data_IF_005577181656
#
_entry.id   IF_005577181656
#
_cell.length_a   1.000
_cell.length_b   1.000
_cell.length_c   1.000
_cell.angle_alpha   90.00
_cell.angle_beta   90.00
_cell.angle_gamma   90.00
#
_symmetry.space_group_name_H-M   'P 1'
#
loop_
_entity.id
_entity.type
_entity.pdbx_description
1 polymer ?
#
# COMPACT_ATOMS: atom_id res chain seq x y z
N UNK A 1 -15.05 11.74 -30.55
CA UNK A 1 -14.39 10.82 -29.89
C UNK A 1 -16.18 10.64 -29.44
N UNK A 2 -16.57 9.40 -29.64
CA UNK A 2 -17.86 9.14 -28.54
C UNK A 2 -17.83 8.92 -27.74
N UNK A 3 -18.61 9.32 -26.30
CA UNK A 3 -18.46 8.87 -25.41
C UNK A 3 -19.19 7.37 -25.19
N UNK A 4 -18.51 6.59 -24.61
CA UNK A 4 -19.23 4.78 -24.65
C UNK A 4 -20.42 5.39 -23.26
N UNK A 5 -21.18 5.26 -23.55
CA UNK A 5 -22.73 5.57 -23.29
C UNK A 5 -22.43 4.58 -21.60
N UNK A 6 -22.17 3.40 -21.40
CA UNK A 6 -21.68 3.27 -20.23
C UNK A 6 -20.54 3.09 -20.11
N UNK A 7 -19.88 3.55 -19.92
CA UNK A 7 -18.46 3.12 -19.11
C UNK A 7 -18.63 3.23 -17.64
N UNK A 8 -18.01 2.76 -17.30
CA UNK A 8 -18.60 2.64 -15.73
C UNK A 8 -17.08 2.99 -15.07
N UNK A 9 -16.91 3.80 -14.07
CA UNK A 9 -15.99 4.45 -13.26
C UNK A 9 -16.03 4.96 -12.05
N UNK A 10 -15.04 4.85 -11.18
CA UNK A 10 -15.01 5.16 -9.52
C UNK A 10 -13.99 5.05 -8.80
N UNK A 11 -14.30 5.15 -7.58
CA UNK A 11 -13.03 5.22 -6.33
C UNK A 11 -13.18 4.40 -5.36
N UNK A 12 -12.63 3.20 -5.04
CA UNK A 12 -12.49 2.42 -4.23
C UNK A 12 -11.65 2.02 -3.10
N UNK A 13 -11.83 2.49 -1.95
CA UNK A 13 -10.87 2.60 -1.14
C UNK A 13 -10.55 1.16 -0.36
N UNK A 14 -9.72 0.89 -0.16
CA UNK A 14 -9.13 -0.54 0.84
C UNK A 14 -8.88 -0.78 2.49
N UNK A 15 -9.55 -0.95 3.26
CA UNK A 15 -9.21 -0.57 4.48
C UNK A 15 -9.41 -1.95 5.07
N UNK A 16 -8.79 -1.87 6.19
CA UNK A 16 -8.33 -2.98 7.38
C UNK A 16 -7.03 -2.99 8.41
N UNK A 17 -6.63 -3.63 8.98
CA UNK A 17 -5.74 -3.41 9.83
C UNK A 17 -4.53 -3.67 9.33
N UNK A 18 -3.36 -3.50 10.00
CA UNK A 18 -1.94 -3.87 9.38
C UNK A 18 -1.78 -5.40 8.84
N UNK A 19 -0.82 -5.96 8.00
CA UNK A 19 -0.48 -7.48 7.17
C UNK A 19 -1.72 -7.85 6.93
N UNK A 20 -2.96 -7.58 6.86
CA UNK A 20 -4.25 -8.13 6.33
C UNK A 20 -4.01 -8.52 4.93
N UNK A 21 -3.45 -7.70 3.83
CA UNK A 21 -3.14 -8.26 2.50
C UNK A 21 -3.51 -6.66 1.52
N UNK A 22 -3.80 -5.64 2.09
CA UNK A 22 -4.22 -4.26 1.39
C UNK A 22 -3.20 -4.19 0.22
N UNK A 23 -1.88 -3.71 -0.08
CA UNK A 23 -0.88 -3.65 -1.00
C UNK A 23 -0.92 -4.63 -1.39
N UNK A 24 -0.78 -6.03 -1.60
CA UNK A 24 -0.52 -7.13 -2.24
C UNK A 24 -2.07 -7.36 -3.03
N UNK A 25 -3.39 -7.13 -2.18
CA UNK A 25 -4.54 -7.23 -3.37
C UNK A 25 -4.22 -5.72 -4.33
N UNK A 26 -4.08 -4.27 -3.64
CA UNK A 26 -3.86 -3.12 -4.77
C UNK A 26 -3.22 -3.77 -5.87
N UNK A 27 -2.06 -4.40 -5.94
CA UNK A 27 -0.82 -4.71 -6.85
C UNK A 27 -1.64 -5.83 -7.55
N UNK A 28 -1.93 -6.72 -7.19
CA UNK A 28 -3.10 -7.83 -7.61
C UNK A 28 -4.34 -7.17 -8.87
N UNK A 29 -4.68 -6.11 -8.21
CA UNK A 29 -5.84 -5.81 -8.96
C UNK A 29 -5.54 -5.18 -10.05
N UNK A 30 -4.33 -4.26 -10.09
CA UNK A 30 -3.99 -3.06 -10.90
C UNK A 30 -3.18 -4.25 -11.98
N UNK A 31 -2.26 -5.19 -11.33
CA UNK A 31 -1.48 -5.88 -12.32
C UNK A 31 0.26 -5.50 -12.47
N UNK A 32 0.20 -4.52 -11.76
CA UNK A 32 1.87 -4.40 -11.37
C UNK A 32 2.36 -3.34 -10.16
N UNK A 33 3.11 -3.54 -9.57
CA UNK A 33 3.57 -3.38 -8.03
C UNK A 33 4.06 -1.81 -8.11
N UNK A 34 2.39 -0.97 -7.63
CA UNK A 34 2.65 0.19 -7.20
C UNK A 34 2.50 0.01 -5.50
N UNK A 35 2.11 -0.49 -4.95
CA UNK A 35 2.49 -0.62 -3.59
C UNK A 35 3.61 -1.35 -2.94
N UNK A 36 3.96 -1.00 -1.81
CA UNK A 36 5.02 -1.84 -1.16
C UNK A 36 4.59 -3.02 -0.55
N UNK A 37 5.29 -4.00 -0.22
CA UNK A 37 4.52 -5.03 0.43
C UNK A 37 5.75 -5.66 1.59
N UNK A 38 5.20 -5.77 2.63
CA UNK A 38 5.67 -5.92 3.70
C UNK A 38 5.12 -7.13 5.23
N UNK A 39 5.56 -8.13 5.46
CA UNK A 39 4.97 -8.85 6.64
C UNK A 39 5.19 -7.49 7.66
N UNK A 40 5.66 -6.53 7.72
CA UNK A 40 5.47 -5.54 9.10
C UNK A 40 4.61 -5.14 9.31
N UNK A 41 4.30 -4.52 10.01
CA UNK A 41 3.07 -3.23 10.76
C UNK A 41 3.74 -2.32 9.79
N UNK A 42 2.76 -1.19 9.81
CA UNK A 42 3.02 0.14 8.97
C UNK A 42 3.70 0.26 7.63
N UNK A 43 3.49 -1.03 6.77
CA UNK A 43 4.21 -1.08 5.90
C UNK A 43 3.98 0.53 4.73
N UNK A 44 2.33 -0.05 4.86
CA UNK A 44 2.11 1.47 3.96
C UNK A 44 1.85 3.10 4.83
N UNK A 45 2.11 3.92 4.51
CA UNK A 45 2.50 5.17 5.61
C UNK A 45 1.58 6.16 5.20
N UNK A 46 1.64 6.30 3.40
CA UNK A 46 1.07 6.99 2.76
C UNK A 46 -0.03 6.15 1.64
N UNK A 47 -1.42 7.44 1.78
CA UNK A 47 -2.55 6.68 0.85
C UNK A 47 -1.72 6.18 -0.62
N UNK A 48 -1.69 5.07 -1.56
CA UNK A 48 -1.25 4.88 -2.58
C UNK A 48 -2.67 4.38 -3.59
N UNK A 49 -2.63 5.59 -4.57
CA UNK A 49 -3.78 4.95 -5.54
C UNK A 49 -2.82 4.21 -6.68
N UNK A 50 -4.19 3.52 -6.90
CA UNK A 50 -3.55 2.58 -8.30
C UNK A 50 -4.76 2.01 -9.65
N UNK A 51 -4.75 2.64 -10.64
CA UNK A 51 -5.43 2.42 -11.21
C UNK A 51 -5.44 1.31 -12.45
N UNK A 52 -6.89 0.38 -12.55
CA UNK A 52 -6.96 -0.60 -13.23
C UNK A 52 -8.16 -0.18 -14.31
N UNK A 53 -7.65 -0.38 -15.54
CA UNK A 53 -8.00 0.15 -16.62
C UNK A 53 -8.88 -1.18 -17.36
N UNK A 54 -9.83 -1.08 -18.21
CA UNK A 54 -11.21 -2.38 -18.67
C UNK A 54 -11.36 -1.27 -19.96
N UNK A 55 -12.18 -2.09 -20.97
CA UNK A 55 -12.61 -1.98 -22.02
C UNK A 55 -13.55 -0.65 -21.59
N UNK A 56 -14.67 -1.58 -20.66
CA UNK A 56 -15.97 -0.58 -20.36
C UNK A 56 -16.06 0.09 -18.60
N UNK A 57 -14.93 0.30 -17.73
CA UNK A 57 -15.02 0.47 -16.96
C UNK A 57 -13.34 1.04 -16.46
N UNK A 58 -13.05 1.61 -15.18
CA UNK A 58 -11.56 2.03 -14.82
C UNK A 58 -12.16 2.13 -13.40
N UNK A 59 -11.58 1.89 -12.77
CA UNK A 59 -11.53 1.81 -10.85
C UNK A 59 -10.13 2.13 -10.61
N UNK A 60 -10.69 3.35 -9.81
CA UNK A 60 -9.20 4.01 -9.03
C UNK A 60 -9.15 3.40 -7.57
N UNK A 61 -8.10 2.48 -7.37
CA UNK A 61 -8.05 1.75 -5.74
C UNK A 61 -7.37 2.54 -5.05
N UNK A 62 -7.78 3.11 -3.92
CA UNK A 62 -7.15 3.85 -2.70
C UNK A 62 -6.44 2.87 -2.13
N UNK A 63 -5.49 2.30 -1.52
CA UNK A 63 -4.87 1.82 -0.56
C UNK A 63 -4.14 2.80 0.58
N UNK A 64 -4.85 2.41 2.06
CA UNK A 64 -4.55 3.14 2.75
C UNK A 64 -3.37 2.69 3.90
N UNK A 65 -3.22 3.47 4.53
CA UNK A 65 -2.30 2.84 6.15
C UNK A 65 -2.84 2.04 7.21
N UNK A 66 -2.50 0.67 7.70
CA UNK A 66 -3.33 -0.66 8.54
C UNK A 66 -3.95 0.48 9.51
N UNK A 67 -5.38 0.07 9.84
CA UNK A 67 -5.74 1.03 11.02
C UNK A 67 -5.60 0.79 11.88
N UNK A 68 -5.21 1.60 13.08
CA UNK A 68 -4.22 1.08 14.46
C UNK A 68 -3.98 2.55 14.96
N UNK A 69 -3.97 2.42 16.74
CA UNK A 69 -3.96 3.22 17.40
C UNK A 69 -2.76 4.19 17.38
N UNK A 70 -2.86 5.76 16.97
CA UNK A 70 -1.74 6.33 16.67
C UNK A 70 -0.99 6.85 17.76
N UNK A 71 0.28 6.94 17.84
CA UNK A 71 1.37 6.70 19.11
C UNK A 71 2.55 8.14 18.75
N UNK A 72 2.56 8.75 17.54
CA UNK A 72 3.58 9.59 16.91
C UNK A 72 2.57 9.75 16.48
N UNK A 73 3.57 11.71 15.83
CA UNK A 73 2.77 12.32 14.67
C UNK A 73 2.88 11.93 13.55
N UNK A 74 3.52 10.55 13.42
CA UNK A 74 3.83 10.24 11.70
C UNK A 74 2.46 9.34 12.05
N UNK A 75 2.22 8.49 13.04
CA UNK A 75 0.87 7.72 13.52
C UNK A 75 -0.60 8.47 13.17
N UNK A 76 -0.63 9.83 13.92
CA UNK A 76 -1.68 10.57 13.56
C UNK A 76 -2.07 10.82 12.02
N UNK A 77 -1.03 11.14 11.01
CA UNK A 77 -0.77 11.74 10.14
C UNK A 77 -1.42 10.27 9.29
N UNK A 78 -0.99 8.91 9.36
CA UNK A 78 -1.37 7.92 8.69
C UNK A 78 -2.93 7.48 8.77
N UNK A 79 -3.21 7.82 10.55
CA UNK A 79 -4.86 7.80 10.69
C UNK A 79 -6.04 8.87 9.68
N UNK A 80 -4.76 10.22 9.62
CA UNK A 80 -5.62 11.21 8.67
C UNK A 80 -5.93 10.22 7.24
N UNK A 81 -4.26 10.31 7.23
CA UNK A 81 -4.61 9.46 5.71
C UNK A 81 -6.16 8.51 4.97
N UNK A 82 -6.37 7.83 6.28
CA UNK A 82 -7.16 6.92 6.37
C UNK A 82 -8.85 7.56 6.07
N UNK A 83 -9.09 8.33 6.55
CA UNK A 83 -9.85 9.19 6.87
C UNK A 83 -10.54 10.13 5.53
N UNK A 84 -9.45 10.50 5.17
CA UNK A 84 -9.17 11.31 3.67
C UNK A 84 -9.55 10.08 1.99
N UNK A 85 -8.89 9.30 2.40
CA UNK A 85 -9.33 8.25 1.57
C UNK A 85 -10.42 7.79 1.53
N UNK A 86 -11.50 8.01 2.82
CA UNK A 86 -12.76 7.59 2.63
C UNK A 86 -13.92 8.38 2.16
N UNK A 87 -13.38 10.25 1.46
CA UNK A 87 -14.20 10.76 1.25
C UNK A 87 -14.62 10.82 -0.28
N UNK A 88 -15.64 10.86 -0.46
CA UNK A 88 -15.95 11.09 -2.20
C UNK A 88 -15.72 9.72 -2.47
N UNK A 89 -15.74 8.76 -1.98
CA UNK A 89 -15.42 7.11 -2.64
C UNK A 89 -17.06 6.38 -3.40
N UNK A 90 -17.16 5.50 -4.10
CA UNK A 90 -18.13 5.03 -4.26
C UNK A 90 -18.22 3.80 -3.57
N UNK A 91 -17.01 2.93 -3.76
CA UNK A 91 -17.37 1.83 -3.03
C UNK A 91 -15.72 1.62 -1.75
N UNK A 92 -16.40 0.88 -0.83
CA UNK A 92 -15.71 0.65 0.32
C UNK A 92 -14.97 -0.98 0.20
N UNK A 93 -13.79 -1.54 0.28
CA UNK A 93 -13.10 -2.66 0.64
C UNK A 93 -12.97 -2.90 1.82
N UNK A 94 -13.49 -3.75 2.96
CA UNK A 94 -12.70 -3.78 4.20
C UNK A 94 -12.13 -5.57 3.83
N UNK A 95 -11.14 -5.48 4.14
CA UNK A 95 -10.22 -6.34 4.20
C UNK A 95 -9.94 -7.12 5.93
N UNK A 96 -9.94 -8.61 5.75
CA UNK A 96 -9.71 -9.58 7.08
C UNK A 96 -8.84 -10.42 6.36
N UNK A 97 -7.95 -10.90 7.46
CA UNK A 97 -7.11 -12.02 7.06
C UNK A 97 -8.28 -13.39 7.86
N UNK A 98 -7.99 -14.20 6.79
CA UNK A 98 -8.78 -15.52 7.51
C UNK A 98 -8.14 -16.41 8.59
N UNK A 99 -6.79 -15.99 8.13
CA UNK A 99 -6.24 -16.85 9.39
C UNK A 99 -6.09 -16.50 10.50
N UNK A 100 -6.70 -15.51 10.73
CA UNK A 100 -5.99 -14.60 12.13
C UNK A 100 -7.16 -13.40 12.64
N UNK A 101 -8.01 -13.55 12.20
CA UNK A 101 -9.37 -13.26 12.84
C UNK A 101 -9.73 -12.85 14.29
N UNK A 102 -9.13 -11.82 14.73
CA UNK A 102 -9.71 -11.31 16.70
C UNK A 102 -10.50 -9.69 16.56
N UNK A 103 -10.53 -9.51 17.68
CA UNK A 103 -11.80 -8.75 18.26
C UNK A 103 -11.76 -7.23 17.35
N UNK A 104 -10.60 -7.15 17.18
CA UNK A 104 -9.58 -5.78 16.20
C UNK A 104 -10.55 -5.80 14.97
N UNK A 105 -10.32 -6.56 14.17
CA UNK A 105 -11.13 -7.30 12.84
C UNK A 105 -12.27 -6.89 12.88
N UNK A 106 -13.04 -7.68 14.25
CA UNK A 106 -14.85 -7.39 14.20
C UNK A 106 -15.27 -5.94 14.21
N UNK A 107 -14.11 -5.23 15.32
CA UNK A 107 -14.34 -4.05 15.33
C UNK A 107 -14.24 -3.23 14.73
N UNK A 108 -13.32 -3.35 13.45
CA UNK A 108 -13.56 -2.55 12.04
C UNK A 108 -14.22 -2.44 11.70
N UNK A 109 -15.19 -4.08 11.31
CA UNK A 109 -16.27 -4.81 10.37
C UNK A 109 -17.30 -3.57 10.80
N UNK A 110 -17.58 -3.91 11.51
CA UNK A 110 -18.76 -3.60 12.81
C UNK A 110 -18.66 -1.92 11.90
N UNK A 111 -17.83 -0.83 12.50
CA UNK A 111 -18.00 0.36 12.10
C UNK A 111 -17.86 0.92 10.53
N UNK A 112 -17.04 -0.28 9.61
CA UNK A 112 -17.16 -0.01 8.18
C UNK A 112 -18.94 -0.21 8.21
N UNK A 113 -19.82 -1.39 8.45
CA UNK A 113 -20.44 -1.57 7.63
C UNK A 113 -21.67 -0.14 8.31
N UNK A 114 -21.51 0.54 8.42
CA UNK A 114 -22.28 1.95 9.18
C UNK A 114 -22.23 2.35 8.19
N UNK A 115 -21.30 3.00 7.07
CA UNK A 115 -20.68 3.21 6.06
C UNK A 115 -22.05 3.67 4.81
N UNK A 116 -22.30 4.62 4.46
CA UNK A 116 -23.49 4.71 3.76
C UNK A 116 -23.08 4.56 2.06
N UNK A 117 -21.90 3.31 1.74
CA UNK A 117 -21.23 3.77 0.26
C UNK A 117 -21.60 2.02 -0.06
N UNK A 118 -21.39 1.85 -1.34
CA UNK A 118 -21.41 0.25 -1.59
C UNK A 118 -20.26 -0.45 -1.32
N UNK A 119 -20.07 -1.31 -0.27
CA UNK A 119 -19.48 -1.96 0.30
C UNK A 119 -18.92 -3.52 0.55
N UNK A 120 -18.05 -4.15 0.26
CA UNK A 120 -17.18 -5.32 0.65
C UNK A 120 -16.91 -5.87 1.53
N UNK A 121 -17.22 -6.71 2.49
CA UNK A 121 -16.25 -7.63 3.16
C UNK A 121 -15.02 -8.63 2.13
N UNK A 122 -14.02 -8.67 2.14
CA UNK A 122 -12.96 -9.08 1.55
C UNK A 122 -12.29 -9.85 2.43
N UNK A 123 -12.46 -11.48 2.45
CA UNK A 123 -12.32 -12.62 3.01
C UNK A 123 -10.49 -13.23 2.69
N UNK A 124 -9.29 -12.51 2.77
CA UNK A 124 -7.99 -12.59 2.28
C UNK A 124 -7.39 -13.80 2.96
N UNK A 125 -6.36 -14.40 2.32
CA UNK A 125 -5.58 -15.03 2.18
C UNK A 125 -6.33 -16.62 2.46
N UNK A 126 -7.48 -16.84 1.57
CA UNK A 126 -8.18 -18.30 1.15
C UNK A 126 -7.05 -19.50 0.72
N UNK A 127 -6.08 -18.98 0.60
CA UNK A 127 -4.77 -20.11 0.17
C UNK A 127 -4.31 -20.81 1.55
N UNK A 128 -4.43 -20.17 2.32
CA UNK A 128 -3.99 -20.60 3.70
C UNK A 128 -4.30 -21.29 4.86
N UNK A 129 -6.42 -21.57 4.46
CA UNK A 129 -7.25 -22.26 4.79
C UNK A 129 -7.85 -23.48 4.54
N UNK A 130 -8.15 -24.38 5.04
CA UNK A 130 -9.39 -25.31 4.27
C UNK A 130 -10.61 -24.51 4.20
N UNK A 131 -11.18 -25.57 3.09
CA UNK A 131 -12.49 -24.83 2.39
C UNK A 131 -13.43 -25.05 3.59
N UNK A 132 -13.57 -26.09 4.30
CA UNK A 132 -15.03 -25.61 5.36
C UNK A 132 -13.89 -25.31 6.28
N UNK A 133 -13.21 -24.90 7.11
CA UNK A 133 -12.99 -23.99 7.66
C UNK A 133 -13.58 -22.21 6.83
N UNK A 134 -13.08 -21.80 5.99
CA UNK A 134 -13.36 -20.51 5.47
C UNK A 134 -15.12 -20.63 4.93
N UNK A 135 -15.85 -21.52 4.85
CA UNK A 135 -17.24 -21.45 5.05
C UNK A 135 -17.80 -21.11 6.41
N UNK A 136 -17.73 -21.54 7.65
CA UNK A 136 -17.71 -21.32 8.71
C UNK A 136 -16.87 -20.06 9.09
N UNK A 137 -16.16 -19.51 8.44
CA UNK A 137 -15.91 -18.31 8.58
C UNK A 137 -16.94 -17.34 8.08
N UNK A 138 -17.21 -17.02 6.72
CA UNK A 138 -18.01 -16.68 5.74
C UNK A 138 -19.43 -16.67 6.60
N UNK A 139 -19.70 -17.62 7.34
CA UNK A 139 -21.01 -17.99 8.25
C UNK A 139 -20.96 -17.10 9.37
N UNK A 140 -20.15 -16.61 10.15
CA UNK A 140 -19.69 -15.67 10.72
C UNK A 140 -19.81 -14.58 11.24
N UNK A 141 -19.78 -13.84 9.42
CA UNK A 141 -20.21 -12.67 8.94
C UNK A 141 -21.00 -12.52 8.53
N UNK A 142 -22.45 -13.65 8.00
CA UNK A 142 -23.51 -13.61 7.48
C UNK A 142 -24.38 -12.05 8.23
N UNK A 143 -24.22 -11.69 9.35
CA UNK A 143 -25.32 -10.67 9.56
C UNK A 143 -24.24 -9.20 9.53
N UNK A 144 -23.50 -9.47 8.95
CA UNK A 144 -22.91 -8.11 8.42
C UNK A 144 -23.47 -7.40 7.69
N UNK A 145 -23.52 -5.68 7.65
CA UNK A 145 -24.09 -4.85 7.26
C UNK A 145 -23.46 -4.95 5.91
N UNK A 146 -23.09 -5.75 4.93
CA UNK A 146 -22.26 -5.66 3.84
C UNK A 146 -23.16 -5.89 2.29
N UNK A 147 -22.75 -5.21 1.23
CA UNK A 147 -23.55 -5.23 -0.03
C UNK A 147 -22.92 -7.17 -0.74
N UNK A 148 -21.69 -7.29 -0.03
CA UNK A 148 -21.18 -8.82 -0.99
C UNK A 148 -19.77 -9.14 0.38
N UNK A 149 -19.95 -10.60 0.40
CA UNK A 149 -18.65 -11.17 0.87
C UNK A 149 -17.73 -12.17 0.12
N UNK A 150 -17.15 -11.50 -0.18
CA UNK A 150 -16.00 -12.02 -1.13
C UNK A 150 -14.45 -12.56 -0.76
N UNK A 151 -14.08 -14.27 -0.83
CA UNK A 151 -13.33 -14.61 -0.39
C UNK A 151 -12.26 -14.66 -1.40
N UNK A 152 -11.13 -14.03 -1.44
CA UNK A 152 -9.80 -13.93 -2.36
C UNK A 152 -8.31 -14.15 -1.85
N UNK A 153 -7.53 -14.97 -2.75
CA UNK A 153 -6.65 -14.58 -2.20
C UNK A 153 -5.39 -13.70 -3.08
N UNK A 154 -5.09 -12.24 -2.17
CA UNK A 154 -4.20 -11.41 -2.78
C UNK A 154 -3.53 -11.94 -3.89
N UNK A 155 -2.66 -12.95 -3.23
CA UNK A 155 -1.35 -13.86 -3.30
C UNK A 155 -1.10 -14.79 -4.61
N UNK A 156 -2.47 -15.60 -4.87
CA UNK A 156 -2.59 -16.04 -5.98
C UNK A 156 -3.71 -15.86 -6.95
N UNK A 157 -4.43 -14.72 -6.59
CA UNK A 157 -5.14 -13.99 -7.63
C UNK A 157 -6.34 -14.93 -7.56
N UNK A 158 -6.75 -16.21 -6.73
CA UNK A 158 -7.91 -16.57 -6.49
C UNK A 158 -9.43 -15.46 -5.89
N UNK A 159 -10.13 -15.38 -6.98
CA UNK A 159 -10.97 -14.74 -6.37
C UNK A 159 -10.88 -13.29 -6.89
N UNK A 160 -9.94 -13.06 -7.40
CA UNK A 160 -9.82 -11.16 -7.76
C UNK A 160 -10.65 -10.88 -8.77
N UNK A 161 -10.62 -11.40 -9.67
CA UNK A 161 -11.12 -11.51 -10.75
C UNK A 161 -12.65 -11.59 -10.92
N UNK A 162 -13.38 -12.06 -9.65
CA UNK A 162 -15.03 -12.08 -9.40
C UNK A 162 -14.88 -11.04 -8.32
N UNK A 163 -14.08 -9.95 -7.97
CA UNK A 163 -13.86 -9.05 -7.18
C UNK A 163 -13.97 -7.78 -7.99
N UNK A 164 -12.94 -7.82 -9.11
CA UNK A 164 -12.81 -7.06 -10.58
C UNK A 164 -14.51 -6.67 -10.83
N UNK A 165 -15.27 -7.80 -11.18
CA UNK A 165 -16.79 -7.74 -11.97
C UNK A 165 -17.45 -7.38 -10.42
N UNK A 166 -17.31 -7.40 -9.88
CA UNK A 166 -18.49 -6.95 -9.00
C UNK A 166 -18.76 -5.82 -8.88
N UNK A 167 -16.85 -4.89 -8.19
CA UNK A 167 -17.12 -3.52 -8.63
C UNK A 167 -17.47 -2.71 -9.92
N UNK A 168 -16.43 -3.73 -10.67
CA UNK A 168 -17.49 -2.92 -11.92
C UNK A 168 -18.62 -2.96 -12.47
N UNK A 169 -19.68 -3.64 -11.84
CA UNK A 169 -21.25 -3.53 -11.89
C UNK A 169 -21.80 -2.79 -11.39
N UNK A 170 -21.23 -2.29 -9.78
CA UNK A 170 -21.70 -1.62 -8.96
C UNK A 170 -21.44 -0.37 -8.67
N UNK A 171 -20.10 0.19 -9.74
CA UNK A 171 -19.77 1.62 -9.83
C UNK A 171 -20.77 2.57 -11.03
N UNK A 172 -20.53 3.55 -10.52
CA UNK A 172 -22.01 4.90 -11.42
C UNK A 172 -20.89 4.81 -12.87
N UNK A 173 -22.01 5.18 -13.57
CA UNK A 173 -21.54 5.86 -15.25
C UNK A 173 -20.59 7.13 -15.01
N UNK A 174 -19.28 7.01 -15.48
CA UNK A 174 -18.89 8.17 -15.23
C UNK A 174 -17.74 8.43 -16.21
N UNK A 175 -17.14 9.78 -16.52
CA UNK A 175 -15.62 9.76 -17.37
C UNK A 175 -14.62 9.20 -16.85
N UNK A 176 -13.79 8.44 -17.93
CA UNK A 176 -12.28 8.13 -17.98
C UNK A 176 -11.85 9.20 -16.98
N UNK A 177 -11.20 9.03 -15.56
CA UNK A 177 -10.43 9.81 -15.16
C UNK A 177 -9.39 10.36 -15.58
N UNK A 178 -8.42 8.89 -15.57
CA UNK A 178 -6.85 8.56 -15.96
C UNK A 178 -6.39 8.11 -17.58
N UNK A 179 -5.46 8.53 -18.19
CA UNK A 179 -5.07 8.24 -19.04
C UNK A 179 -4.71 6.42 -18.97
N UNK A 180 -5.15 5.29 -19.99
CA UNK A 180 -4.94 3.91 -20.00
C UNK A 180 -3.28 3.56 -19.54
N UNK A 181 -2.28 4.65 -19.62
CA UNK A 181 -0.99 4.09 -19.38
C UNK A 181 -0.84 4.10 -17.77
N UNK A 182 -2.16 5.45 -17.42
CA UNK A 182 -1.66 5.74 -16.19
C UNK A 182 -1.91 4.13 -14.68
N UNK A 183 -0.89 3.77 -14.24
CA UNK A 183 -1.25 2.95 -12.97
C UNK A 183 -1.52 3.74 -11.49
N UNK A 184 -0.73 4.56 -11.55
CA UNK A 184 -0.50 5.66 -10.25
C UNK A 184 -0.72 7.19 -10.33
N UNK A 185 -0.77 7.84 -9.64
CA UNK A 185 -0.45 9.12 -9.65
C UNK A 185 0.60 9.47 -8.82
N UNK A 186 1.76 8.28 -8.10
CA UNK A 186 2.78 8.33 -7.53
C UNK A 186 4.00 8.83 -8.62
N UNK A 187 4.57 10.13 -8.07
CA UNK A 187 6.05 10.04 -9.20
C UNK A 187 7.01 8.67 -8.62
N UNK A 188 7.70 8.83 -9.49
CA UNK A 188 8.83 7.90 -9.62
C UNK A 188 9.36 7.83 -8.58
N UNK A 189 9.56 9.20 -8.02
CA UNK A 189 11.57 9.85 -6.57
C UNK A 189 10.33 8.83 -5.53
N UNK A 190 8.76 8.97 -5.61
CA UNK A 190 8.15 8.61 -4.61
C UNK A 190 7.98 6.89 -4.09
N UNK A 191 8.08 6.49 -5.27
CA UNK A 191 7.93 4.74 -5.70
C UNK A 191 9.82 4.06 -5.38
N UNK A 192 10.81 4.84 -5.72
CA UNK A 192 11.85 4.36 -5.22
C UNK A 192 12.05 4.54 -3.98
N UNK A 193 11.74 5.75 -3.19
CA UNK A 193 11.96 5.54 -1.54
C UNK A 193 11.23 4.49 -1.02
N UNK A 194 9.83 4.06 -1.29
CA UNK A 194 9.31 3.35 -0.73
C UNK A 194 9.78 2.08 -1.53
N UNK A 195 10.26 1.80 -2.73
CA UNK A 195 11.24 0.15 -2.63
C UNK A 195 12.44 -0.15 -1.99
N UNK A 196 12.96 1.06 -1.35
CA UNK A 196 14.22 1.32 -0.71
C UNK A 196 13.56 0.99 0.73
N UNK A 197 12.57 1.29 1.27
CA UNK A 197 12.28 1.69 2.19
C UNK A 197 11.67 -0.19 2.67
N UNK A 198 10.74 -0.45 1.80
CA UNK A 198 10.39 -2.25 1.66
C UNK A 198 11.41 -3.28 2.15
N UNK A 199 13.03 -2.99 0.92
CA UNK A 199 14.29 -3.61 1.74
C UNK A 199 14.78 -3.26 2.73
N UNK A 200 14.62 -2.25 3.12
CA UNK A 200 15.07 -2.32 4.78
C UNK A 200 13.94 -2.84 5.80
N UNK A 201 13.01 -2.53 5.82
CA UNK A 201 11.86 -3.84 6.31
C UNK A 201 11.70 -4.69 6.15
N UNK A 202 12.53 -5.68 5.44
CA UNK A 202 12.22 -7.06 4.83
C UNK A 202 13.61 -7.72 5.63
N UNK A 203 14.86 -7.19 5.54
CA UNK A 203 15.95 -7.27 6.09
C UNK A 203 16.36 -7.03 7.48
N UNK A 204 15.88 -5.89 8.04
CA UNK A 204 15.93 -5.76 9.61
C UNK A 204 14.80 -6.22 10.45
N UNK A 205 15.12 -6.27 11.78
CA UNK A 205 14.77 -6.98 12.87
C UNK A 205 14.19 -5.95 13.96
N UNK A 206 13.19 -6.46 14.59
CA UNK A 206 12.77 -6.01 15.87
C UNK A 206 12.20 -4.87 15.85
N UNK A 207 12.44 -3.76 16.44
CA UNK A 207 11.96 -2.50 16.16
C UNK A 207 12.30 -1.22 15.61
N UNK A 208 13.97 -1.61 14.60
CA UNK A 208 14.68 -1.03 13.92
C UNK A 208 13.93 -0.49 12.38
N UNK A 209 12.62 -1.23 11.81
CA UNK A 209 12.36 -1.12 10.97
C UNK A 209 10.91 -0.30 11.04
N UNK A 210 10.80 -0.06 12.26
CA UNK A 210 9.63 0.68 12.19
C UNK A 210 10.31 2.33 12.22
N UNK A 211 11.58 2.62 12.46
CA UNK A 211 12.24 3.58 12.52
C UNK A 211 12.92 4.25 11.64
N UNK A 212 12.71 3.61 10.37
CA UNK A 212 13.14 3.98 9.46
C UNK A 212 12.46 4.82 8.25
N UNK A 213 12.55 6.45 7.54
CA UNK A 213 12.48 6.82 6.80
C UNK A 213 13.63 6.72 5.68
N UNK A 214 12.76 7.41 4.51
CA UNK A 214 13.79 7.56 3.15
C UNK A 214 13.73 8.74 2.50
N UNK A 215 14.86 9.04 2.27
CA UNK A 215 14.69 10.64 1.46
C UNK A 215 15.15 10.67 0.16
N UNK A 216 14.57 10.73 -0.71
CA UNK A 216 15.36 10.76 -1.86
C UNK A 216 16.14 12.10 -2.11
N UNK A 217 17.62 11.94 -2.46
CA UNK A 217 18.45 13.33 -2.26
C UNK A 217 18.84 13.65 -3.69
N UNK A 218 19.40 12.89 -4.84
CA UNK A 218 18.93 13.02 -6.05
C UNK A 218 18.30 12.40 -6.63
N UNK A 219 17.80 12.44 -7.91
CA UNK A 219 18.04 11.26 -9.11
C UNK A 219 17.78 12.17 -10.38
N UNK A 220 19.09 11.06 -10.61
CA UNK A 220 19.54 11.88 -11.76
C UNK A 220 19.64 11.03 -12.90
N UNK A 221 18.65 11.54 -14.50
CA UNK A 221 19.03 10.59 -15.72
C UNK A 221 20.97 11.09 -16.33
N UNK A 222 21.40 10.10 -16.64
CA UNK A 222 22.77 10.32 -17.66
C UNK A 222 22.91 10.01 -18.52
N UNK A 223 21.72 9.38 -19.10
CA UNK A 223 21.33 8.83 -20.63
C UNK A 223 20.16 8.32 -20.87
N UNK A 224 19.82 7.66 -21.89
CA UNK A 224 18.34 6.97 -21.64
C UNK A 224 18.53 5.64 -21.45
N UNK A 225 19.78 5.15 -20.84
CA UNK A 225 20.15 3.91 -20.43
C UNK A 225 20.56 3.56 -18.79
N UNK A 226 20.98 5.05 -18.17
CA UNK A 226 21.48 5.03 -17.21
C UNK A 226 21.20 6.05 -16.18
N UNK A 227 20.52 5.73 -15.11
CA UNK A 227 20.70 6.98 -13.89
C UNK A 227 21.44 6.66 -12.96
N UNK A 228 21.66 7.93 -12.15
CA UNK A 228 22.45 7.79 -10.68
C UNK A 228 21.12 8.22 -9.89
N UNK A 229 21.24 7.60 -8.85
CA UNK A 229 20.36 8.06 -7.27
C UNK A 229 20.75 7.44 -5.45
N UNK A 230 20.82 8.57 -5.25
CA UNK A 230 21.14 9.16 -3.96
C UNK A 230 20.18 9.20 -3.52
N UNK A 231 20.17 8.47 -2.09
CA UNK A 231 19.18 8.09 -0.80
C UNK A 231 19.99 8.00 0.53
N UNK A 232 18.95 8.62 1.28
CA UNK A 232 19.15 8.70 2.56
C UNK A 232 18.46 7.98 3.72
N UNK A 233 18.73 6.57 4.14
CA UNK A 233 18.11 5.93 5.05
C UNK A 233 18.23 6.91 6.58
N UNK A 234 17.18 7.05 7.50
CA UNK A 234 16.73 7.64 8.64
C UNK A 234 16.87 7.13 9.50
N UNK A 235 17.38 6.86 10.99
CA UNK A 235 17.00 6.01 11.69
C UNK A 235 17.22 6.99 12.94
N UNK A 236 16.49 6.24 13.98
CA UNK A 236 15.96 7.01 15.19
C UNK A 236 17.65 7.14 16.02
N UNK A 237 18.34 6.39 16.33
CA UNK A 237 19.37 5.98 17.52
C UNK A 237 20.86 5.35 16.61
N UNK A 238 21.69 5.73 17.21
CA UNK A 238 23.16 5.25 16.83
C UNK A 238 23.08 4.02 16.36
N UNK A 239 22.56 2.93 17.66
CA UNK A 239 22.47 1.72 17.33
C UNK A 239 21.84 1.21 16.33
N UNK A 240 20.86 1.69 15.93
CA UNK A 240 20.37 1.30 14.87
C UNK A 240 21.03 1.69 13.32
N UNK A 241 21.53 2.65 13.75
CA UNK A 241 22.83 2.93 12.49
C UNK A 241 23.47 1.77 12.37
N UNK A 242 24.18 1.16 13.21
CA UNK A 242 25.33 0.40 13.16
C UNK A 242 24.05 -0.79 12.50
N UNK A 243 23.28 -1.47 12.72
CA UNK A 243 22.29 -2.80 12.86
C UNK A 243 21.86 -2.43 11.17
N UNK A 244 21.81 -1.18 10.74
CA UNK A 244 21.25 -1.34 9.11
C UNK A 244 22.66 -0.85 8.47
N UNK A 245 23.52 -0.69 8.61
CA UNK A 245 25.02 -0.69 8.15
C UNK A 245 25.23 -2.22 8.20
N UNK A 246 25.80 -2.73 9.27
CA UNK A 246 25.82 -4.05 9.44
C UNK A 246 27.31 -4.69 9.30
N UNK A 247 28.11 -5.12 9.30
CA UNK A 247 29.55 -5.84 9.26
C UNK A 247 30.15 -5.02 8.42
N UNK A 248 30.95 -4.25 8.31
CA UNK A 248 31.27 -4.28 6.59
C UNK A 248 30.90 -3.72 6.02
N UNK A 249 29.63 -3.41 6.40
CA UNK A 249 28.77 -2.31 5.34
C UNK A 249 27.67 -3.41 4.30
N UNK A 250 27.92 -5.14 5.06
CA UNK A 250 26.86 -5.86 4.45
C UNK A 250 25.58 -5.50 4.52
N UNK A 251 24.81 -5.34 4.83
CA UNK A 251 23.09 -5.16 5.58
C UNK A 251 23.10 -3.97 4.76
N UNK A 252 22.93 -2.87 4.35
CA UNK A 252 23.24 -1.89 3.60
C UNK A 252 23.37 -2.20 2.32
N UNK A 253 24.90 -2.52 1.93
CA UNK A 253 25.08 -3.69 0.61
C UNK A 253 24.00 -4.28 -0.12
N UNK A 254 23.43 -4.92 0.68
CA UNK A 254 22.09 -6.11 0.75
C UNK A 254 20.89 -4.93 0.36
N UNK A 255 20.47 -4.63 1.17
CA UNK A 255 19.63 -2.94 0.88
C UNK A 255 19.34 -3.15 0.07
N UNK A 256 20.66 -2.53 -0.21
CA UNK A 256 20.71 -1.41 -2.01
C UNK A 256 20.73 -2.28 -3.39
N UNK A 257 21.33 -3.43 -3.16
CA UNK A 257 21.59 -4.62 -4.21
C UNK A 257 19.74 -5.14 -4.38
N UNK A 258 19.17 -5.31 -3.71
CA UNK A 258 17.92 -5.88 -3.57
C UNK A 258 16.89 -4.19 -3.99
N UNK A 259 16.86 -3.24 -3.55
CA UNK A 259 16.50 -2.08 -3.94
C UNK A 259 16.53 -1.59 -5.70
N UNK A 260 17.79 -1.55 -5.94
CA UNK A 260 18.24 -1.71 -7.14
C UNK A 260 17.69 -2.43 -8.25
N UNK A 261 17.92 -3.44 -7.99
CA UNK A 261 17.23 -4.29 -9.10
C UNK A 261 15.53 -4.21 -9.48
N UNK A 262 14.37 -3.54 -8.15
CA UNK A 262 13.02 -3.21 -8.12
C UNK A 262 13.21 -2.27 -9.41
N UNK A 263 14.32 -1.13 -8.69
CA UNK A 263 14.02 0.45 -9.44
C UNK A 263 14.34 0.20 -10.63
N UNK A 264 15.14 -0.78 -11.51
CA UNK A 264 16.04 -0.76 -12.74
C UNK A 264 14.85 -1.49 -13.33
N UNK A 265 13.94 -2.53 -13.10
CA UNK A 265 12.47 -2.81 -13.11
C UNK A 265 11.55 -2.23 -13.52
N UNK A 266 11.44 -1.25 -12.61
CA UNK A 266 10.16 -0.01 -12.59
C UNK A 266 10.83 1.18 -13.25
N UNK A 267 11.81 1.43 -13.56
CA UNK A 267 12.31 2.70 -14.23
C UNK A 267 12.46 2.31 -16.08
N UNK A 268 13.00 0.92 -16.32
CA UNK A 268 13.70 0.04 -17.53
C UNK A 268 14.71 0.53 -17.73
N UNK A 269 15.64 0.98 -16.67
CA UNK A 269 17.25 1.44 -17.09
C UNK A 269 17.94 1.06 -15.65
N UNK A 270 19.49 1.09 -16.18
CA UNK A 270 20.13 0.55 -15.65
C UNK A 270 20.31 1.89 -14.54
N UNK A 271 20.72 1.25 -12.68
CA UNK A 271 20.91 2.45 -11.62
C UNK A 271 21.88 2.15 -11.36
N UNK A 272 22.75 3.51 -10.93
CA UNK A 272 23.85 3.52 -9.68
C UNK A 272 23.11 3.75 -8.81
N UNK A 273 22.83 3.31 -7.97
CA UNK A 273 22.04 3.15 -6.64
C UNK A 273 23.30 3.41 -5.37
N UNK A 274 23.40 5.00 -4.57
CA UNK A 274 24.25 5.33 -4.09
C UNK A 274 22.86 5.50 -2.15
N UNK A 275 23.37 4.53 -0.95
CA UNK A 275 22.64 5.16 -0.24
C UNK A 275 23.68 5.09 1.43
N UNK A 276 22.91 5.94 1.90
CA UNK A 276 23.37 6.91 3.59
C UNK A 276 23.11 6.22 4.47
N UNK A 277 23.20 6.47 5.78
CA UNK A 277 22.72 6.07 6.67
C UNK A 277 22.65 7.45 8.03
N UNK A 278 21.66 8.08 8.21
CA UNK A 278 21.77 9.26 9.02
C UNK A 278 21.04 8.76 10.57
N UNK A 279 21.36 9.34 11.45
CA UNK A 279 20.83 9.27 12.89
C UNK A 279 20.20 10.75 12.74
N UNK A 280 18.82 11.00 12.75
CA UNK A 280 17.64 11.92 12.75
C UNK A 280 16.98 11.42 14.30
N UNK A 281 17.08 11.81 15.38
CA UNK A 281 16.44 11.55 17.01
C UNK A 281 14.78 11.67 17.10
N UNK A 282 14.07 10.85 17.43
CA UNK A 282 12.40 11.46 17.16
C UNK A 282 11.60 12.27 15.62
N UNK A 283 12.24 11.66 14.70
CA UNK A 283 11.52 11.94 13.38
C UNK A 283 10.46 11.96 12.80
N UNK A 284 9.92 11.19 13.43
CA UNK A 284 8.54 10.41 14.08
C UNK A 284 7.65 11.06 14.56
N UNK A 285 8.19 12.41 15.12
CA UNK A 285 7.25 13.40 15.89
C UNK A 285 7.57 14.75 15.42
N UNK A 286 8.26 15.17 14.59
CA UNK A 286 9.13 16.23 14.10
C UNK A 286 8.11 16.85 12.79
N UNK A 287 7.30 17.53 12.92
CA UNK A 287 6.57 17.83 11.39
C UNK A 287 7.53 18.16 10.40
N UNK A 288 8.75 18.85 10.50
CA UNK A 288 9.40 19.16 9.38
C UNK A 288 9.63 17.69 8.97
N UNK A 289 10.19 17.19 10.08
CA UNK A 289 11.13 16.40 9.47
C UNK A 289 9.96 14.79 8.42
N UNK A 290 8.86 15.01 9.01
CA UNK A 290 7.66 14.39 8.20
C UNK A 290 7.57 14.99 6.74
N UNK A 291 7.88 16.38 7.05
CA UNK A 291 7.44 17.05 5.61
C UNK A 291 8.88 16.68 4.33
N UNK A 292 9.90 16.53 4.82
CA UNK A 292 10.86 15.89 4.64
C UNK A 292 11.04 14.75 4.02
N UNK A 293 10.40 14.09 4.75
CA UNK A 293 10.41 12.58 4.28
C UNK A 293 8.95 12.31 3.55
N UNK A 294 8.37 13.31 2.85
CA UNK A 294 7.07 13.37 1.99
C UNK A 294 5.78 12.87 2.75
N UNK A 295 5.78 13.07 4.15
CA UNK A 295 4.58 12.74 4.73
C UNK A 295 4.04 13.95 5.08
N UNK A 296 3.22 14.31 3.77
CA UNK A 296 2.87 15.71 3.65
C UNK A 296 1.17 15.26 3.77
N UNK A 297 0.11 16.65 4.73
CA UNK A 297 -1.08 16.85 4.65
C UNK A 297 -1.52 17.29 3.26
N UNK A 298 -1.74 16.77 2.17
CA UNK A 298 -2.49 17.76 1.11
C UNK A 298 -3.76 18.56 1.61
N UNK A 299 -3.21 19.61 1.40
CA UNK A 299 -4.31 20.85 1.91
C UNK A 299 -5.23 21.16 0.61
#
# INVERSE_FOLDING_TARGET
>A
MSENKNFHSGFATIVGRPNVGKSTLLNTLVGEKVAIVSSRPQTTRNRVMGVMGGDNCQIVFVDTPGIHRPRTKLGEFMVQSIEEAMEGIDALLVLVDVTAIGPHDRSIVEEMSHKKVYKLLVLNKIDLVEPKSLLSIIDSFKDAKYDGILPVSAKSGDGVDALKADLAAHLPIGPKYFPDDMLTDQPERDICAELIREKALRNLRDEVPHGIGVEMMAMKKMNDHFMEIDATLYCERDSHKGIIIGKKGAMLQKIGAEARADIENLLGMHVNLQLWVKVRPGWRDSAEDLKTLGYVQNR
#
